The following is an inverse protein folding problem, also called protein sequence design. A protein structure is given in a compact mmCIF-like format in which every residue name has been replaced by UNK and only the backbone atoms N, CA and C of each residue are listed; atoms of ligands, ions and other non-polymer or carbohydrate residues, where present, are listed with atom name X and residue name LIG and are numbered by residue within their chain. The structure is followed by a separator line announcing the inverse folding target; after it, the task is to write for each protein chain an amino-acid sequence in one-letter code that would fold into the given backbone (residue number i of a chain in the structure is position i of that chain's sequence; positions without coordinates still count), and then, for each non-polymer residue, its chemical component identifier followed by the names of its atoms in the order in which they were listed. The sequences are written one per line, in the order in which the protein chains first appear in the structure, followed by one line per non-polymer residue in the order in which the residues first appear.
data_IF_530612781407
#
_entry.id   IF_530612781407
#
_cell.length_a   1.000
_cell.length_b   1.000
_cell.length_c   1.000
_cell.angle_alpha   90.00
_cell.angle_beta   90.00
_cell.angle_gamma   90.00
#
_symmetry.space_group_name_H-M   'P 1'
#
loop_
_entity.id
_entity.type
_entity.pdbx_description
1 polymer ?
#
# COMPACT_ATOMS: atom_id res chain seq x y z
N UNK A 1 4.14 8.64 4.90
CA UNK A 1 2.69 9.15 4.28
C UNK A 1 1.88 7.53 4.41
N UNK A 2 2.35 5.95 4.35
CA UNK A 2 1.40 5.13 5.08
C UNK A 2 1.06 4.26 5.97
N UNK A 3 1.91 4.95 6.94
CA UNK A 3 1.97 5.09 8.42
C UNK A 3 1.53 6.64 9.24
N UNK A 4 1.57 7.73 8.12
CA UNK A 4 0.50 8.86 8.53
C UNK A 4 -0.60 8.96 8.09
N UNK A 5 -1.23 8.22 7.67
CA UNK A 5 -2.29 7.77 6.63
C UNK A 5 -3.14 6.23 7.40
N UNK A 6 -2.82 5.89 8.69
CA UNK A 6 -2.87 4.22 8.88
C UNK A 6 -4.48 4.71 8.69
N UNK A 7 -4.90 3.40 8.24
CA UNK A 7 -6.81 3.51 8.53
C UNK A 7 -7.20 3.99 6.98
N UNK A 8 -6.65 4.90 6.32
CA UNK A 8 -7.22 5.66 4.97
C UNK A 8 -7.22 4.95 3.72
N UNK A 9 -7.77 4.65 3.29
CA UNK A 9 -7.39 4.32 1.54
C UNK A 9 -6.60 5.08 1.25
N UNK A 10 -5.59 4.97 0.39
CA UNK A 10 -4.88 5.63 -0.51
C UNK A 10 -4.66 5.05 -2.09
N UNK A 11 -5.19 5.47 -2.97
CA UNK A 11 -6.11 5.34 -4.30
C UNK A 11 -4.44 4.80 -4.84
N UNK A 12 -4.35 4.10 -5.95
CA UNK A 12 -3.30 3.55 -6.88
C UNK A 12 -2.94 5.23 -7.53
N UNK A 13 -3.46 6.11 -7.67
CA UNK A 13 -2.73 7.41 -8.60
C UNK A 13 -2.69 8.46 -7.53
N UNK A 14 -2.90 8.60 -6.45
CA UNK A 14 -2.11 9.20 -5.24
C UNK A 14 -0.66 8.50 -4.80
N UNK A 15 -0.77 7.30 -5.12
CA UNK A 15 0.33 6.26 -4.05
C UNK A 15 1.60 6.66 -5.16
N UNK A 16 1.03 6.67 -6.87
CA UNK A 16 2.21 6.90 -7.88
C UNK A 16 2.64 8.49 -7.83
N UNK A 17 1.91 9.59 -7.40
CA UNK A 17 1.63 10.76 -7.02
C UNK A 17 3.06 11.16 -6.11
N UNK A 18 2.74 10.41 -4.96
CA UNK A 18 4.03 10.64 -3.96
C UNK A 18 5.17 9.96 -4.19
N UNK A 19 5.32 8.67 -4.66
CA UNK A 19 6.55 7.92 -4.45
C UNK A 19 7.63 8.54 -5.59
N UNK A 20 6.96 8.57 -7.24
CA UNK A 20 7.49 8.68 -8.03
C UNK A 20 7.35 10.15 -9.06
N UNK A 21 5.99 10.70 -8.63
CA UNK A 21 5.91 12.15 -8.90
C UNK A 21 4.74 12.48 -9.92
N UNK A 22 4.75 13.41 -10.19
CA UNK A 22 3.11 13.63 -11.02
C UNK A 22 3.04 12.79 -12.57
N UNK A 23 4.66 13.18 -13.34
CA UNK A 23 4.49 12.76 -13.95
C UNK A 23 4.72 11.14 -14.77
N UNK A 24 4.18 10.08 -13.56
CA UNK A 24 4.28 8.54 -13.51
C UNK A 24 3.27 8.25 -13.52
N UNK A 25 1.89 9.42 -13.37
CA UNK A 25 0.58 9.06 -13.08
C UNK A 25 -0.14 8.19 -14.50
N UNK A 26 -0.09 7.93 -15.31
CA UNK A 26 -0.21 7.30 -16.26
C UNK A 26 0.46 6.04 -16.63
N UNK A 27 1.10 5.42 -15.71
CA UNK A 27 2.13 4.49 -15.23
C UNK A 27 1.49 3.46 -14.67
N UNK A 28 0.30 2.52 -15.32
CA UNK A 28 -0.50 2.12 -14.05
C UNK A 28 0.19 0.39 -13.67
N UNK A 29 1.14 0.40 -14.59
CA UNK A 29 1.96 -0.94 -14.03
C UNK A 29 2.92 -0.98 -12.88
N UNK A 30 3.64 0.71 -12.43
CA UNK A 30 4.34 0.02 -11.38
C UNK A 30 3.68 0.35 -10.28
N UNK A 31 2.66 0.48 -9.53
CA UNK A 31 1.89 0.47 -8.07
C UNK A 31 1.73 -1.02 -7.28
N UNK A 32 1.59 -2.01 -8.28
CA UNK A 32 1.64 -3.81 -8.10
C UNK A 32 3.03 -4.20 -7.67
N UNK A 33 3.84 -3.89 -8.24
CA UNK A 33 5.08 -4.34 -8.30
C UNK A 33 6.29 -3.54 -7.07
N UNK A 34 5.74 -1.77 -7.10
CA UNK A 34 6.09 -1.77 -5.30
C UNK A 34 5.50 -2.41 -4.95
N UNK A 35 3.85 -2.36 -4.30
CA UNK A 35 3.38 -3.07 -3.29
C UNK A 35 3.41 -4.36 -2.97
N UNK A 36 4.29 -5.19 -3.68
CA UNK A 36 4.62 -6.19 -3.92
C UNK A 36 6.00 -6.27 -2.84
N UNK A 37 6.94 -5.41 -3.59
CA UNK A 37 8.43 -4.70 -3.09
C UNK A 37 8.13 -4.58 -1.56
N UNK A 38 6.98 -3.89 -0.83
CA UNK A 38 6.89 -3.35 0.28
C UNK A 38 6.28 -4.23 1.20
N UNK A 39 5.27 -5.55 0.77
CA UNK A 39 5.31 -6.72 1.03
C UNK A 39 5.89 -7.15 1.78
N UNK A 40 6.96 -7.86 0.85
CA UNK A 40 8.31 -8.54 1.26
C UNK A 40 8.96 -8.38 2.19
N UNK A 41 8.77 -6.73 2.33
CA UNK A 41 9.99 -6.04 3.55
C UNK A 41 8.98 -6.31 4.62
N UNK A 42 7.76 -5.91 4.89
CA UNK A 42 7.08 -5.44 6.22
C UNK A 42 6.04 -6.22 6.22
N UNK A 43 5.63 -7.62 5.69
CA UNK A 43 4.80 -8.30 5.82
C UNK A 43 6.00 -9.68 6.59
N UNK A 44 4.93 -10.77 7.20
CA UNK A 44 5.32 -12.04 7.75
C UNK A 44 5.06 -12.71 6.49
N UNK A 45 3.78 -12.73 5.77
CA UNK A 45 3.84 -13.81 4.80
C UNK A 45 3.40 -12.44 3.81
N UNK A 46 3.92 -12.57 2.64
CA UNK A 46 3.43 -11.25 1.95
C UNK A 46 2.50 -12.13 1.19
N UNK A 47 1.99 -13.78 0.73
CA UNK A 47 0.95 -13.57 -0.03
C UNK A 47 -0.63 -13.31 1.30
N UNK A 48 -0.34 -13.26 2.60
CA UNK A 48 -1.61 -13.46 3.32
C UNK A 48 -0.98 -12.20 3.93
N UNK A 49 -1.42 -10.50 3.26
CA UNK A 49 -1.01 -9.64 3.67
C UNK A 49 -1.83 -9.20 5.06
N UNK A 50 -1.16 -8.54 6.04
CA UNK A 50 -1.93 -7.72 7.51
C UNK A 50 -1.65 -6.45 7.41
N UNK A 51 -0.40 -5.95 6.86
CA UNK A 51 -0.44 -4.50 6.83
C UNK A 51 -0.98 -3.46 5.73
N UNK A 52 -0.44 -4.30 4.80
CA UNK A 52 -0.68 -3.26 3.16
C UNK A 52 -2.31 -4.03 2.33
N UNK A 53 -3.42 -3.76 2.83
CA UNK A 53 -4.68 -4.20 2.18
C UNK A 53 -5.13 -3.78 0.65
N UNK A 54 -5.40 -4.88 0.10
CA UNK A 54 -5.56 -4.10 -1.47
C UNK A 54 -7.33 -4.10 -1.85
N UNK A 55 -7.48 -2.79 -1.65
CA UNK A 55 -8.84 -2.42 -2.06
C UNK A 55 -9.48 -2.69 -3.25
N UNK A 56 -10.00 -3.57 -3.73
CA UNK A 56 -10.01 -3.98 -5.47
C UNK A 56 -11.36 -2.37 -6.70
N UNK A 57 -10.26 -1.99 -7.05
CA UNK A 57 -10.93 -0.99 -8.01
C UNK A 57 -10.53 0.50 -7.34
N UNK A 58 -9.95 0.43 -5.78
CA UNK A 58 -9.85 1.67 -5.02
C UNK A 58 -8.54 1.96 -4.83
N UNK A 59 -8.01 0.82 -4.65
CA UNK A 59 -5.97 1.07 -4.12
C UNK A 59 -5.97 0.21 -3.59
N UNK A 60 -5.06 1.07 -2.09
CA UNK A 60 -4.59 -0.11 -0.92
C UNK A 60 -4.61 0.72 0.98
N UNK A 61 -5.30 -0.10 1.42
CA UNK A 61 -5.22 0.67 2.88
C UNK A 61 -3.66 -0.31 3.67
N UNK A 62 -3.25 0.91 4.52
CA UNK A 62 -2.31 0.57 5.62
C UNK A 62 -3.11 0.11 7.03
N UNK A 63 -3.10 -0.84 7.30
CA UNK A 63 -3.60 -1.07 8.56
C UNK A 63 -2.38 -1.43 9.54
N UNK A 64 -2.10 -0.09 10.78
CA UNK A 64 -1.20 -0.61 11.65
C UNK A 64 -2.37 -1.53 12.78
N UNK A 65 -0.84 -2.73 12.30
CA UNK A 65 -1.56 -3.74 13.73
C UNK A 65 -1.90 -2.82 14.84
N UNK A 66 -3.07 -2.67 15.75
CA UNK A 66 -3.29 -2.41 16.89
C UNK A 66 -3.56 -3.93 17.65
N UNK A 67 -2.05 -4.22 18.07
CA UNK A 67 -2.25 -5.85 18.61
C UNK A 67 -3.22 -5.12 20.11
N UNK A 68 -4.19 -6.28 19.95
CA UNK A 68 -4.71 -6.93 21.56
C UNK A 68 -4.01 -7.60 21.77
N UNK A 69 -2.79 -7.83 22.56
CA UNK A 69 -2.10 -8.93 23.24
C UNK A 69 -3.22 -9.70 23.92
N UNK A 70 -3.16 -11.23 23.97
CA UNK A 70 -4.16 -12.44 24.04
C UNK A 70 -5.55 -12.31 25.04
#
# INVERSE_FOLDING_TARGET
MLIENAGRIVSQRDLLEQVWGREYIDDVYYPRVYVSQLRRKVEVDPANPIYILTEHRVGYRFEKQNRPNP
#
